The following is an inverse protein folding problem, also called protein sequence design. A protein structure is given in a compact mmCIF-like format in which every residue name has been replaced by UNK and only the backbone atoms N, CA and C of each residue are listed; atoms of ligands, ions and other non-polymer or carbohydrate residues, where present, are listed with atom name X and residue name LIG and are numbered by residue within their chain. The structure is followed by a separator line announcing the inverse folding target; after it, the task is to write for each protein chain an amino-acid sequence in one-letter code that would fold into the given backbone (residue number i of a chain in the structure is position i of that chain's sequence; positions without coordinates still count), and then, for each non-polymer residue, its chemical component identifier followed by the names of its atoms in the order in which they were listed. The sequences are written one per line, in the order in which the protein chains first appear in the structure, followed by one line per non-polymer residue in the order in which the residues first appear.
data_IF_868873702363
#
_entry.id   IF_868873702363
#
_cell.length_a   1.000
_cell.length_b   1.000
_cell.length_c   1.000
_cell.angle_alpha   90.00
_cell.angle_beta   90.00
_cell.angle_gamma   90.00
#
_symmetry.space_group_name_H-M   'P 1'
#
loop_
_entity.id
_entity.type
_entity.pdbx_description
1 polymer ?
#
# COMPACT_ATOMS: atom_id res chain seq x y z
N UNK A 1 -37.18 10.04 4.97
CA UNK A 1 -36.56 9.06 4.11
C UNK A 1 -34.80 9.20 4.70
N UNK A 2 -34.30 10.81 5.25
CA UNK A 2 -33.49 10.59 6.54
C UNK A 2 -33.24 10.23 7.73
N UNK A 3 -34.35 8.98 7.94
CA UNK A 3 -34.14 9.06 9.57
C UNK A 3 -34.06 7.20 9.91
N UNK A 4 -34.59 6.52 8.33
CA UNK A 4 -34.51 5.11 8.54
C UNK A 4 -33.00 4.71 8.02
N UNK A 5 -31.97 5.67 7.67
CA UNK A 5 -30.70 5.14 7.87
C UNK A 5 -29.94 5.30 8.98
N UNK A 6 -30.65 5.83 9.84
CA UNK A 6 -29.63 6.20 11.83
C UNK A 6 -29.90 5.11 12.20
N UNK A 7 -30.62 3.95 12.19
CA UNK A 7 -31.85 2.86 12.63
C UNK A 7 -31.03 1.71 12.32
N UNK A 8 -30.61 1.63 10.80
CA UNK A 8 -30.07 0.22 10.38
C UNK A 8 -28.87 -0.32 10.89
N UNK A 9 -27.81 1.68 11.44
CA UNK A 9 -26.57 1.50 12.45
C UNK A 9 -26.33 0.30 13.43
N UNK A 10 -27.75 0.88 13.89
CA UNK A 10 -27.97 0.31 15.42
C UNK A 10 -28.33 -1.04 15.39
N UNK A 11 -28.65 -1.45 14.46
CA UNK A 11 -29.43 -3.06 14.43
C UNK A 11 -28.49 -4.14 14.03
N UNK A 12 -27.23 -3.80 13.64
CA UNK A 12 -26.17 -3.97 12.97
C UNK A 12 -25.02 -4.63 13.93
N UNK A 13 -25.19 -3.71 15.96
CA UNK A 13 -24.91 -3.83 16.67
C UNK A 13 -25.03 -5.05 17.64
N UNK A 14 -26.36 -5.80 17.37
CA UNK A 14 -26.60 -6.68 18.16
C UNK A 14 -26.49 -8.14 17.72
N UNK A 15 -25.19 -8.55 16.73
CA UNK A 15 -25.48 -9.87 16.60
C UNK A 15 -23.64 -10.22 17.08
N UNK A 16 -23.52 -11.20 18.11
CA UNK A 16 -22.55 -11.45 18.41
C UNK A 16 -21.62 -12.82 17.41
N UNK A 17 -21.66 -12.05 16.21
CA UNK A 17 -20.98 -12.83 15.09
C UNK A 17 -20.09 -12.04 14.05
N UNK A 18 -18.93 -12.07 14.34
CA UNK A 18 -18.02 -11.63 13.26
C UNK A 18 -18.52 -10.48 12.13
N UNK A 19 -19.21 -9.79 11.95
CA UNK A 19 -19.53 -8.39 11.30
C UNK A 19 -17.96 -7.47 10.92
N UNK A 20 -17.20 -7.44 11.64
CA UNK A 20 -15.72 -6.86 11.11
C UNK A 20 -15.16 -7.40 9.91
N UNK A 21 -15.36 -8.58 9.61
CA UNK A 21 -14.36 -8.84 7.93
C UNK A 21 -15.71 -8.43 6.93
N UNK A 22 -17.11 -8.57 7.20
CA UNK A 22 -18.11 -8.11 5.86
C UNK A 22 -18.25 -6.58 5.79
N UNK A 23 -18.10 -5.78 6.52
CA UNK A 23 -17.80 -4.10 6.78
C UNK A 23 -16.62 -3.91 6.50
N UNK A 24 -15.60 -4.13 6.96
CA UNK A 24 -13.84 -4.17 5.77
C UNK A 24 -14.17 -4.48 4.39
N UNK A 25 -15.31 -5.78 4.56
CA UNK A 25 -15.04 -5.77 2.42
C UNK A 25 -16.29 -5.31 1.95
N UNK A 26 -17.02 -4.28 2.60
CA UNK A 26 -18.20 -3.27 1.31
C UNK A 26 -17.72 -1.68 1.58
N UNK A 27 -17.19 -1.63 2.97
CA UNK A 27 -16.45 -0.32 2.89
C UNK A 27 -15.00 0.00 1.62
N UNK A 28 -14.79 -1.37 1.43
CA UNK A 28 -13.60 -1.15 0.71
C UNK A 28 -13.64 -0.93 -0.81
N UNK A 29 -15.21 -1.00 -1.33
CA UNK A 29 -15.11 -0.83 -2.53
C UNK A 29 -15.29 0.60 -2.63
N UNK A 30 -15.30 1.02 -1.55
CA UNK A 30 -16.06 3.02 -1.81
C UNK A 30 -14.65 3.85 -1.33
N UNK A 31 -13.74 3.19 -0.68
CA UNK A 31 -12.90 3.98 -0.35
C UNK A 31 -11.79 3.99 -1.93
N UNK A 32 -12.44 5.52 -2.33
CA UNK A 32 -11.29 5.95 -3.14
C UNK A 32 -10.09 6.21 -2.86
N UNK A 33 -8.95 5.91 -3.65
CA UNK A 33 -7.65 6.07 -3.13
C UNK A 33 -7.19 7.17 -2.63
N UNK A 34 -7.53 8.02 -0.94
CA UNK A 34 -7.16 8.28 -0.40
C UNK A 34 -5.69 8.42 -0.01
N UNK A 35 -5.22 9.00 -0.17
CA UNK A 35 -3.63 9.41 0.23
C UNK A 35 -3.81 9.39 1.47
N UNK A 36 -2.71 8.61 2.60
CA UNK A 36 -3.28 8.74 3.92
C UNK A 36 -2.59 10.09 4.40
N UNK A 37 -3.14 10.29 5.65
CA UNK A 37 -2.33 11.39 6.62
C UNK A 37 -1.00 11.02 6.37
N UNK A 38 -0.09 12.03 6.59
CA UNK A 38 1.35 12.09 6.67
C UNK A 38 1.83 10.86 7.85
N UNK A 39 2.36 10.00 7.57
CA UNK A 39 2.99 8.90 9.09
C UNK A 39 3.55 9.46 9.75
N UNK A 40 3.45 9.72 11.28
CA UNK A 40 3.75 10.19 12.06
C UNK A 40 4.83 9.01 12.75
N UNK A 41 5.85 9.46 13.50
CA UNK A 41 6.56 8.09 14.29
C UNK A 41 7.41 7.54 13.69
N UNK A 42 8.07 7.69 12.19
CA UNK A 42 8.83 6.92 11.26
C UNK A 42 10.43 6.47 12.12
N UNK A 43 10.40 5.53 11.89
CA UNK A 43 11.72 4.80 12.44
C UNK A 43 12.81 5.41 11.35
N UNK A 44 13.86 5.67 12.58
CA UNK A 44 15.57 5.64 12.10
C UNK A 44 16.25 4.33 11.40
N UNK A 45 15.47 3.36 12.04
CA UNK A 45 16.25 2.04 11.23
C UNK A 45 15.92 1.73 9.88
N UNK A 46 14.79 2.65 9.11
CA UNK A 46 14.51 1.99 7.61
C UNK A 46 12.82 2.23 7.38
N UNK A 47 12.38 2.72 6.18
CA UNK A 47 11.52 2.76 5.87
C UNK A 47 10.64 1.85 5.41
N UNK A 48 9.32 1.32 5.27
CA UNK A 48 8.69 -0.09 4.20
C UNK A 48 7.96 1.12 3.27
N UNK A 49 7.46 0.16 2.26
CA UNK A 49 7.14 0.53 1.15
C UNK A 49 5.82 1.52 1.13
N UNK A 50 5.18 1.70 2.20
CA UNK A 50 4.00 2.12 2.41
C UNK A 50 4.61 3.63 2.88
N UNK A 51 5.06 3.47 3.87
CA UNK A 51 5.73 4.68 4.63
C UNK A 51 6.47 5.96 3.88
N UNK A 52 7.04 5.10 2.64
CA UNK A 52 7.64 5.81 1.72
C UNK A 52 6.61 6.21 0.76
N UNK A 53 5.73 5.68 0.04
CA UNK A 53 4.38 5.65 -0.78
C UNK A 53 3.43 6.90 -0.32
N UNK A 54 3.28 7.29 0.66
CA UNK A 54 2.77 7.84 1.70
C UNK A 54 3.59 9.15 1.55
N UNK A 55 4.68 9.17 1.67
CA UNK A 55 5.47 10.19 1.25
C UNK A 55 5.66 10.97 0.05
N UNK A 56 5.25 10.00 -0.72
CA UNK A 56 5.42 11.02 -2.48
C UNK A 56 4.12 11.13 -2.83
N UNK A 57 3.93 12.47 -4.03
CA UNK A 57 2.74 12.57 -4.90
C UNK A 57 1.95 11.12 -5.03
N UNK A 58 0.74 11.90 -5.07
CA UNK A 58 -0.17 10.45 -5.80
C UNK A 58 0.00 9.14 -4.70
N UNK A 59 0.45 9.11 -3.87
CA UNK A 59 0.47 7.52 -3.11
C UNK A 59 2.17 6.89 -3.51
N UNK A 60 2.70 7.62 -4.46
CA UNK A 60 4.20 6.80 -4.96
C UNK A 60 3.95 6.13 -6.36
N UNK A 61 2.50 6.02 -7.00
CA UNK A 61 1.98 5.82 -8.02
C UNK A 61 2.93 6.49 -9.15
N UNK A 62 3.52 5.31 -9.88
CA UNK A 62 4.43 5.47 -10.97
C UNK A 62 5.90 5.48 -10.75
N UNK A 63 6.54 5.10 -9.78
CA UNK A 63 7.58 5.40 -8.54
C UNK A 63 7.98 3.83 -8.67
N UNK A 64 9.62 3.70 -8.88
CA UNK A 64 10.20 2.53 -9.07
C UNK A 64 10.33 2.43 -7.81
N UNK A 65 10.47 1.35 -6.91
CA UNK A 65 10.75 0.78 -5.71
C UNK A 65 11.67 -0.45 -5.52
N UNK A 66 13.04 -0.35 -5.20
CA UNK A 66 13.99 -1.00 -4.89
C UNK A 66 14.19 -1.76 -3.70
N UNK A 67 14.56 -2.81 -3.41
CA UNK A 67 15.16 -2.97 -1.64
C UNK A 67 16.32 -2.70 -1.86
N UNK A 68 17.04 -2.80 -0.30
CA UNK A 68 18.08 -1.96 0.23
C UNK A 68 19.75 -3.14 -0.27
N UNK A 69 18.28 -4.43 0.22
CA UNK A 69 19.43 -5.83 0.13
C UNK A 69 19.49 -6.32 -1.50
N UNK A 70 18.84 -5.92 -2.61
CA UNK A 70 19.30 -6.15 -3.89
C UNK A 70 20.36 -5.18 -4.44
N UNK A 71 20.45 -4.17 -4.04
CA UNK A 71 21.29 -3.06 -4.55
C UNK A 71 22.44 -3.91 -3.64
N UNK A 72 22.39 -4.07 -2.41
CA UNK A 72 23.34 -4.45 -2.03
C UNK A 72 24.51 -5.78 -2.65
N UNK A 73 23.46 -6.79 -3.26
CA UNK A 73 23.39 -7.65 -4.12
C UNK A 73 23.94 -7.51 -5.60
N UNK A 74 24.16 -6.27 -5.91
CA UNK A 74 24.16 -6.14 -7.29
C UNK A 74 23.17 -6.42 -8.29
N UNK A 75 21.84 -6.19 -8.19
CA UNK A 75 20.77 -5.81 -8.96
C UNK A 75 20.00 -4.50 -8.58
N UNK A 76 20.67 -3.41 -9.03
CA UNK A 76 20.13 -2.14 -9.31
C UNK A 76 19.40 -2.39 -10.34
N UNK A 77 19.35 -2.99 -11.21
CA UNK A 77 18.29 -2.99 -12.51
C UNK A 77 17.20 -3.60 -12.04
N UNK A 78 16.82 -3.90 -10.44
CA UNK A 78 15.64 -4.82 -9.79
C UNK A 78 14.93 -4.11 -9.34
N UNK A 79 13.79 -3.82 -9.68
CA UNK A 79 12.66 -2.75 -9.08
C UNK A 79 11.35 -3.21 -9.39
N UNK A 80 10.48 -2.70 -8.36
CA UNK A 80 8.75 -3.18 -8.44
C UNK A 80 8.30 -1.62 -9.05
N UNK A 81 7.75 -1.74 -10.28
CA UNK A 81 7.03 -0.08 -10.51
C UNK A 81 6.00 -0.41 -9.87
N UNK A 82 5.49 0.60 -8.90
CA UNK A 82 4.12 0.60 -8.29
C UNK A 82 3.07 1.14 -9.18
N UNK A 83 1.72 0.57 -9.25
CA UNK A 83 1.02 0.77 -10.52
C UNK A 83 -0.41 0.74 -9.63
N UNK A 84 -0.34 0.28 -8.47
CA UNK A 84 -1.72 0.27 -7.70
C UNK A 84 -1.30 0.10 -5.65
N UNK A 85 -1.81 1.36 -5.03
CA UNK A 85 -1.86 0.95 -4.33
C UNK A 85 -2.98 0.99 -3.34
N UNK A 86 -3.40 0.09 -2.37
CA UNK A 86 -4.11 0.26 -1.20
C UNK A 86 -3.54 0.58 0.13
N UNK A 87 -3.60 1.71 0.87
CA UNK A 87 -3.30 1.83 2.37
C UNK A 87 -4.40 1.66 3.25
N UNK A 88 -3.85 1.00 4.60
CA UNK A 88 -4.82 0.97 5.46
C UNK A 88 -4.93 2.49 6.35
N UNK A 89 -5.64 2.80 6.78
CA UNK A 89 -6.07 3.89 7.64
C UNK A 89 -4.81 4.55 8.09
N UNK A 90 -4.09 4.09 8.57
CA UNK A 90 -3.01 3.82 9.73
C UNK A 90 -1.68 4.70 8.63
N UNK A 91 -1.59 4.67 6.99
CA UNK A 91 -0.79 4.81 6.24
C UNK A 91 0.35 3.65 6.85
N UNK A 92 1.13 3.26 7.27
CA UNK A 92 2.18 2.40 7.38
C UNK A 92 1.93 0.86 6.68
N UNK A 93 0.24 0.58 6.91
CA UNK A 93 0.13 -0.58 6.05
C UNK A 93 -0.89 -1.13 5.05
N UNK A 94 -1.08 -2.30 4.68
CA UNK A 94 -1.67 -1.90 3.15
C UNK A 94 -1.26 -3.48 2.17
N UNK A 95 -2.09 -2.67 0.74
CA UNK A 95 -1.28 -4.06 0.06
C UNK A 95 -0.73 -3.05 -1.71
N UNK A 96 0.05 -3.53 -2.26
CA UNK A 96 0.94 -2.78 -3.33
C UNK A 96 0.78 -4.14 -4.32
N UNK A 97 0.66 -3.64 -5.46
CA UNK A 97 0.46 -3.65 -6.77
C UNK A 97 1.70 -3.11 -8.11
N UNK A 98 2.21 -4.01 -8.66
CA UNK A 98 2.79 -3.28 -9.98
C UNK A 98 3.50 -3.67 -10.61
N UNK A 99 4.71 -3.94 -11.48
CA UNK A 99 5.09 -4.06 -12.70
C UNK A 99 7.01 -4.97 -12.03
N UNK A 100 6.79 -6.04 -11.67
CA UNK A 100 8.18 -6.70 -11.38
C UNK A 100 9.26 -6.83 -12.80
N UNK A 101 10.79 -5.99 -12.58
CA UNK A 101 11.52 -5.97 -13.13
C UNK A 101 12.98 -6.80 -12.37
N UNK A 102 13.06 -7.90 -12.65
CA UNK A 102 14.35 -8.54 -12.51
C UNK A 102 15.67 -8.52 -12.64
N UNK A 103 16.75 -7.80 -12.97
CA UNK A 103 18.35 -7.54 -14.09
C UNK A 103 17.78 -7.35 -15.32
N UNK A 104 16.96 -6.19 -15.53
CA UNK A 104 16.25 -5.08 -16.61
C UNK A 104 15.09 -6.03 -17.24
N UNK A 105 14.82 -7.31 -17.01
CA UNK A 105 13.46 -7.93 -17.73
C UNK A 105 12.63 -8.04 -16.15
N UNK A 106 11.09 -7.49 -17.48
CA UNK A 106 10.10 -8.10 -16.48
C UNK A 106 9.77 -9.22 -16.52
N UNK A 107 9.11 -9.54 -15.38
CA UNK A 107 9.02 -11.46 -14.74
C UNK A 107 7.79 -11.50 -14.03
N UNK A 108 7.04 -9.90 -14.08
CA UNK A 108 5.88 -10.01 -13.49
C UNK A 108 5.01 -8.68 -14.05
N UNK A 109 3.99 -8.68 -14.80
CA UNK A 109 3.22 -7.70 -15.00
C UNK A 109 1.60 -7.29 -13.89
N UNK A 110 1.67 -6.25 -13.24
CA UNK A 110 0.75 -6.32 -12.13
C UNK A 110 0.71 -7.34 -11.06
N UNK A 111 1.99 -7.91 -10.39
CA UNK A 111 1.49 -8.37 -9.52
C UNK A 111 1.21 -7.84 -8.14
N UNK A 112 1.23 -8.17 -7.21
CA UNK A 112 1.81 -8.34 -5.74
C UNK A 112 2.41 -8.23 -5.06
N UNK A 113 3.23 -7.04 -5.01
CA UNK A 113 4.42 -6.78 -4.57
C UNK A 113 4.74 -7.21 -3.04
N UNK A 114 5.75 -8.66 -2.70
CA UNK A 114 5.90 -9.20 -2.13
C UNK A 114 6.75 -8.47 -0.55
N UNK A 115 6.53 -9.07 1.11
CA UNK A 115 7.42 -7.85 1.15
C UNK A 115 7.40 -6.50 1.49
N UNK A 116 6.39 -5.75 1.03
CA UNK A 116 6.22 -4.20 0.91
C UNK A 116 5.85 -4.16 2.59
N UNK A 117 5.91 -4.19 3.46
CA UNK A 117 6.22 -4.32 4.92
C UNK A 117 6.92 -3.95 5.48
N UNK A 118 8.30 -5.13 5.08
CA UNK A 118 10.01 -5.34 5.22
C UNK A 118 10.10 -2.89 4.95
N UNK A 119 11.61 -3.32 5.95
CA UNK A 119 11.75 -2.05 6.62
C UNK A 119 13.10 -1.85 5.38
N UNK A 120 12.92 -2.80 4.31
CA UNK A 120 14.48 -2.57 3.12
C UNK A 120 13.87 -2.23 1.98
N UNK A 121 13.05 -0.64 1.91
CA UNK A 121 13.07 -0.33 0.82
C UNK A 121 13.62 1.08 0.59
N UNK A 122 13.55 1.57 -0.52
CA UNK A 122 14.33 2.75 -1.24
C UNK A 122 13.61 3.07 -2.70
N UNK A 123 12.61 4.01 -2.79
CA UNK A 123 12.46 4.48 -4.13
C UNK A 123 13.77 5.18 -5.42
N UNK A 124 13.62 5.16 -5.94
CA UNK A 124 14.80 5.34 -7.37
C UNK A 124 14.52 6.17 -8.06
N UNK A 125 15.08 7.31 -8.40
CA UNK A 125 14.01 8.05 -9.74
C UNK A 125 13.68 7.02 -10.71
N UNK A 126 13.06 7.75 -11.76
CA UNK A 126 12.95 6.72 -13.12
C UNK A 126 14.39 7.11 -14.14
N UNK A 127 14.80 6.69 -14.29
CA UNK A 127 16.36 7.23 -15.17
C UNK A 127 15.15 7.50 -16.24
N UNK A 128 15.48 9.01 -16.30
CA UNK A 128 15.29 9.85 -17.48
C UNK A 128 15.74 9.19 -18.79
#
# INVERSE_FOLDING_TARGET
FFLFLRRMVAIMALARGSATGLLRRLGWRLSSQEIPPRPQGLSKRGRNLFELAALLPKGGLGVRFVRKSWLRNGYDDSHWTVERIRFEPDGRHGDAWGTFTFKGEVKKAMGRVRGAQKRDWRYVPAAQ
#
